data_IF_154420941260
#
_entry.id   IF_154420941260
#
_cell.length_a   1.000
_cell.length_b   1.000
_cell.length_c   1.000
_cell.angle_alpha   90.00
_cell.angle_beta   90.00
_cell.angle_gamma   90.00
#
_symmetry.space_group_name_H-M   'P 1'
#
loop_
_entity.id
_entity.type
_entity.pdbx_description
1 polymer ?
#
# COMPACT_ATOMS: atom_id res chain seq x y z
N UNK A 1 -4.34 -9.17 -3.40
CA UNK A 1 -3.34 -8.79 -4.70
C UNK A 1 -5.15 -8.57 -5.34
N UNK A 2 -4.59 -7.47 -6.01
CA UNK A 2 -5.36 -7.08 -7.05
C UNK A 2 -4.65 -6.51 -8.39
N UNK A 3 -4.84 -7.45 -9.26
CA UNK A 3 -4.37 -7.25 -11.06
C UNK A 3 -4.97 -6.43 -11.66
N UNK A 4 -4.56 -5.47 -12.14
CA UNK A 4 -5.20 -4.27 -12.66
C UNK A 4 -5.44 -4.63 -14.30
N UNK A 5 -5.49 -5.36 -14.93
CA UNK A 5 -5.70 -5.83 -16.46
C UNK A 5 -4.28 -6.44 -16.97
N UNK A 6 -3.43 -7.00 -16.15
CA UNK A 6 -2.18 -7.43 -16.51
C UNK A 6 -2.52 -8.37 -17.82
N UNK A 7 -1.44 -8.02 -19.05
CA UNK A 7 -1.20 -9.04 -20.13
C UNK A 7 0.00 -9.90 -20.29
N UNK A 8 1.12 -10.26 -19.33
CA UNK A 8 1.87 -11.01 -19.17
C UNK A 8 1.18 -12.11 -18.56
N UNK A 9 1.25 -13.12 -19.48
CA UNK A 9 1.10 -14.78 -19.15
C UNK A 9 1.88 -14.96 -17.99
N UNK A 10 2.69 -14.96 -17.62
CA UNK A 10 3.45 -15.46 -16.88
C UNK A 10 2.62 -14.72 -15.32
N UNK A 11 2.79 -13.66 -15.15
CA UNK A 11 1.88 -12.60 -14.32
C UNK A 11 0.13 -13.53 -13.76
N UNK A 12 -0.39 -13.74 -14.67
CA UNK A 12 -1.78 -13.91 -14.72
C UNK A 12 -1.51 -15.43 -14.31
N UNK A 13 -0.19 -16.27 -14.29
CA UNK A 13 -0.58 -17.63 -13.93
C UNK A 13 0.05 -18.01 -12.60
N UNK A 14 1.29 -16.58 -12.24
CA UNK A 14 1.59 -16.89 -10.95
C UNK A 14 0.39 -16.30 -9.57
N UNK A 15 -0.16 -15.35 -10.59
CA UNK A 15 -1.34 -15.35 -9.38
C UNK A 15 -2.66 -16.10 -9.31
N UNK A 16 -2.89 -16.79 -10.58
CA UNK A 16 -3.69 -18.09 -10.52
C UNK A 16 -3.49 -19.03 -9.30
N UNK A 17 -1.96 -19.51 -9.51
CA UNK A 17 -1.77 -20.38 -8.62
C UNK A 17 -1.42 -20.15 -6.80
N UNK A 18 -1.74 -18.72 -7.06
CA UNK A 18 -1.02 -18.51 -5.55
C UNK A 18 -1.93 -18.45 -4.35
N UNK A 19 -1.62 -20.07 -3.49
CA UNK A 19 -2.64 -20.08 -2.90
C UNK A 19 -2.69 -19.98 -1.02
N UNK A 20 -2.33 -18.61 -0.65
CA UNK A 20 -1.89 -18.97 0.89
C UNK A 20 -3.32 -18.22 1.73
N UNK A 21 -3.63 -18.70 3.18
CA UNK A 21 -4.61 -18.51 3.16
C UNK A 21 -5.42 -17.11 3.74
N UNK A 22 -4.31 -16.32 3.85
CA UNK A 22 -4.54 -15.04 4.29
C UNK A 22 -4.62 -13.96 2.66
N UNK A 23 -4.37 -14.67 1.39
CA UNK A 23 -4.39 -13.85 0.54
C UNK A 23 -5.65 -14.40 -0.41
N UNK A 24 -6.26 -13.09 -0.56
CA UNK A 24 -7.07 -12.98 -1.88
C UNK A 24 -6.91 -12.50 -2.54
N UNK A 25 -7.05 -13.12 -4.03
CA UNK A 25 -6.49 -12.68 -5.71
C UNK A 25 -8.00 -12.26 -6.00
N UNK A 26 -7.60 -10.85 -6.95
CA UNK A 26 -8.60 -10.69 -7.55
C UNK A 26 -7.82 -10.03 -9.03
N UNK A 27 -8.24 -10.38 -9.94
CA UNK A 27 -8.26 -10.21 -11.28
C UNK A 27 -9.45 -9.34 -12.07
N UNK A 28 -8.84 -8.48 -12.97
CA UNK A 28 -9.97 -7.69 -14.17
C UNK A 28 -9.15 -8.03 -15.56
N UNK A 29 -10.13 -8.19 -16.93
CA UNK A 29 -9.69 -8.14 -17.59
C UNK A 29 -9.16 -6.93 -18.08
N UNK A 30 -9.53 -5.57 -17.92
CA UNK A 30 -9.44 -4.70 -18.64
C UNK A 30 -9.12 -3.56 -17.45
N UNK A 31 -7.58 -2.87 -18.19
CA UNK A 31 -7.06 -2.44 -16.66
C UNK A 31 -7.87 -0.63 -16.89
N UNK A 32 -7.97 -0.23 -15.17
CA UNK A 32 -8.72 0.90 -14.82
C UNK A 32 -8.42 2.27 -14.75
N UNK A 33 -6.88 2.43 -15.21
CA UNK A 33 -6.11 3.60 -14.79
C UNK A 33 -5.19 2.80 -13.29
N UNK A 34 -4.34 3.94 -12.60
CA UNK A 34 -3.62 3.36 -11.84
C UNK A 34 -4.59 3.54 -10.22
N UNK A 35 -4.97 5.35 -10.32
CA UNK A 35 -6.11 5.47 -9.28
C UNK A 35 -7.53 4.59 -9.10
N UNK A 36 -7.85 4.68 -10.27
CA UNK A 36 -8.90 3.52 -10.23
C UNK A 36 -8.84 1.88 -9.86
N UNK A 37 -7.82 1.56 -10.41
CA UNK A 37 -7.63 0.55 -9.91
C UNK A 37 -6.96 0.15 -8.52
N UNK A 38 -6.17 1.40 -7.95
CA UNK A 38 -6.16 0.83 -6.18
C UNK A 38 -7.82 1.31 -5.56
N UNK A 39 -8.59 2.32 -6.04
CA UNK A 39 -9.60 2.77 -5.38
C UNK A 39 -10.62 1.24 -5.59
N UNK A 40 -10.38 0.73 -6.51
CA UNK A 40 -11.41 -0.53 -6.48
C UNK A 40 -10.82 -1.83 -6.02
N UNK A 41 -9.47 -1.70 -5.41
CA UNK A 41 -9.17 -2.78 -4.55
C UNK A 41 -9.61 -2.17 -2.99
N UNK A 42 -9.17 -0.92 -3.01
CA UNK A 42 -10.06 -0.30 -1.41
C UNK A 42 -11.21 -0.88 -1.03
N UNK A 43 -11.98 -0.69 -2.20
CA UNK A 43 -13.59 -0.67 -2.11
C UNK A 43 -14.14 -2.43 -1.48
N UNK A 44 -13.19 -3.26 -2.22
CA UNK A 44 -13.02 -4.52 -2.10
C UNK A 44 -12.55 -4.80 -0.74
N UNK A 45 -11.84 -4.11 0.13
CA UNK A 45 -10.77 -4.28 1.01
C UNK A 45 -12.18 -4.59 2.49
N UNK A 46 -11.59 -5.48 3.37
CA UNK A 46 -12.36 -5.92 4.77
C UNK A 46 -11.78 -4.98 6.13
N UNK A 47 -10.30 -4.85 6.05
CA UNK A 47 -9.36 -4.39 7.04
C UNK A 47 -10.10 -2.71 7.43
N UNK A 48 -9.49 -2.70 8.49
CA UNK A 48 -9.66 -1.33 9.48
C UNK A 48 -8.56 -0.41 8.59
N UNK A 49 -7.78 -1.04 8.72
CA UNK A 49 -6.42 -0.13 7.62
C UNK A 49 -6.26 -0.69 6.20
N UNK A 50 -5.88 0.34 5.53
CA UNK A 50 -5.64 0.02 4.00
C UNK A 50 -4.27 0.25 4.25
N UNK A 51 -3.24 -0.57 3.62
CA UNK A 51 -1.45 -0.41 3.21
C UNK A 51 -1.97 -0.63 1.60
N UNK A 52 -1.85 0.37 0.56
CA UNK A 52 -1.47 0.18 -0.92
C UNK A 52 0.42 -0.31 -0.99
N UNK A 53 0.30 -1.35 -1.51
CA UNK A 53 1.70 -1.73 -1.19
C UNK A 53 2.16 -2.13 -2.92
N UNK A 54 3.31 -1.66 -3.68
CA UNK A 54 3.11 -1.98 -5.41
C UNK A 54 4.08 -3.10 -5.24
N UNK A 55 3.89 -3.76 -6.42
CA UNK A 55 4.27 -5.58 -6.57
C UNK A 55 5.55 -5.79 -6.76
N UNK A 56 6.83 -4.29 -6.64
CA UNK A 56 7.83 -4.44 -6.92
C UNK A 56 8.83 -3.98 -5.40
N UNK A 57 7.99 -3.67 -4.32
CA UNK A 57 8.17 -3.39 -3.17
C UNK A 57 8.26 -4.49 -1.91
N UNK A 58 9.51 -4.15 -1.10
CA UNK A 58 9.57 -5.54 -0.19
C UNK A 58 9.24 -4.52 1.25
N UNK A 59 8.58 -5.09 1.89
CA UNK A 59 8.05 -4.89 3.21
C UNK A 59 9.08 -5.18 4.75
N UNK A 60 10.01 -4.89 5.82
CA UNK A 60 10.32 -5.16 6.73
C UNK A 60 9.35 -6.39 7.67
N UNK A 61 9.71 -7.31 7.89
CA UNK A 61 8.81 -7.96 9.21
C UNK A 61 8.15 -7.43 9.97
N UNK A 62 8.68 -6.24 10.59
CA UNK A 62 8.25 -5.99 11.79
C UNK A 62 7.31 -4.34 11.45
N UNK A 63 7.63 -4.21 10.40
CA UNK A 63 6.73 -2.84 9.62
C UNK A 63 5.28 -2.93 10.40
N UNK A 64 4.66 -3.62 9.77
CA UNK A 64 3.39 -3.84 10.09
C UNK A 64 2.67 -3.74 11.16
N UNK A 65 3.51 -4.60 12.13
CA UNK A 65 3.53 -4.91 13.77
C UNK A 65 3.29 -3.04 14.25
N UNK A 66 4.51 -2.21 14.04
CA UNK A 66 4.88 -1.19 14.70
C UNK A 66 3.80 -0.11 14.04
N UNK A 67 3.45 -0.26 12.67
CA UNK A 67 2.50 0.67 12.18
C UNK A 67 1.04 0.50 12.86
N UNK A 68 1.06 -0.81 13.00
CA UNK A 68 -0.90 -0.72 13.98
C UNK A 68 -0.71 -0.56 15.13
N UNK A 69 0.51 -1.15 15.99
CA UNK A 69 0.90 -0.53 17.10
C UNK A 69 0.76 1.33 17.24
N UNK A 70 1.33 2.27 16.35
CA UNK A 70 1.14 3.45 16.66
C UNK A 70 -0.30 4.17 16.52
N UNK A 71 -1.28 3.46 15.01
CA UNK A 71 -3.04 3.83 15.09
C UNK A 71 -3.54 3.09 16.18
N UNK A 72 -3.23 2.19 16.95
CA UNK A 72 -4.38 1.55 17.42
C UNK A 72 -4.07 2.37 18.84
N UNK A 73 -2.98 2.81 19.11
CA UNK A 73 -2.35 3.96 20.57
C UNK A 73 -2.65 5.14 20.46
N UNK A 74 -2.89 5.59 19.14
CA UNK A 74 -3.12 7.22 19.47
C UNK A 74 -4.21 7.40 18.59
N UNK A 75 -5.20 7.60 18.81
CA UNK A 75 -6.75 7.49 17.74
C UNK A 75 -6.34 9.00 17.33
N UNK A 76 -5.98 9.75 17.70
CA UNK A 76 -5.64 11.16 17.35
C UNK A 76 -4.46 10.98 15.79
N UNK A 77 -4.26 10.22 15.09
CA UNK A 77 -3.42 9.49 13.96
C UNK A 77 -3.99 8.96 12.97
N UNK A 78 -4.39 10.00 11.52
CA UNK A 78 -4.68 9.75 10.81
C UNK A 78 -4.60 8.55 10.06
N UNK A 79 -3.26 8.56 9.93
CA UNK A 79 -1.71 7.73 9.03
C UNK A 79 -0.81 7.52 9.26
N UNK A 80 -0.33 6.76 9.26
CA UNK A 80 1.32 6.00 9.87
C UNK A 80 1.94 6.01 8.43
N UNK A 81 3.19 6.38 8.22
CA UNK A 81 4.41 6.00 7.35
C UNK A 81 5.41 5.35 7.70
N UNK A 82 6.58 4.32 7.28
CA UNK A 82 7.84 4.71 7.71
C UNK A 82 8.78 4.53 6.79
N UNK A 83 10.06 5.00 7.12
CA UNK A 83 11.15 5.03 6.22
C UNK A 83 11.39 4.46 5.32
N UNK A 84 11.56 4.56 4.14
CA UNK A 84 11.94 3.57 2.85
C UNK A 84 13.35 3.72 2.76
N UNK A 85 13.66 2.34 2.20
CA UNK A 85 15.45 1.57 1.93
C UNK A 85 15.35 1.69 0.61
N UNK A 86 15.93 1.73 -0.40
CA UNK A 86 16.32 1.77 -1.69
C UNK A 86 17.20 0.44 -1.63
N UNK A 87 17.22 -0.39 -2.62
CA UNK A 87 17.55 -1.79 -2.95
C UNK A 87 17.68 -1.93 -4.39
N UNK A 88 18.65 -3.20 -4.59
CA UNK A 88 19.06 -3.43 -6.32
C UNK A 88 19.94 -2.81 -6.86
N UNK A 89 19.91 -1.65 -7.55
CA UNK A 89 21.01 -0.82 -8.16
C UNK A 89 21.14 -0.09 -7.67
N UNK A 90 20.73 0.52 -6.75
CA UNK A 90 21.19 2.24 -6.02
C UNK A 90 20.38 1.21 -4.17
N UNK A 91 21.87 1.34 -3.31
CA UNK A 91 21.49 1.13 -1.70
C UNK A 91 21.38 2.80 -1.08
N UNK A 92 20.51 3.01 -0.73
CA UNK A 92 20.21 4.03 0.68
C UNK A 92 19.26 4.44 1.19
N UNK A 93 18.97 4.96 2.11
CA UNK A 93 17.76 4.99 3.38
C UNK A 93 17.03 6.35 3.32
N UNK A 94 16.27 6.48 3.32
CA UNK A 94 15.50 7.71 3.83
C UNK A 94 14.04 7.42 5.14
N UNK A 95 14.95 8.17 5.67
CA UNK A 95 13.46 8.24 7.36
C UNK A 95 12.75 9.33 7.31
N UNK A 96 11.77 9.31 7.41
CA UNK A 96 10.98 10.52 7.52
C UNK A 96 11.47 11.57 8.70
N UNK A 97 11.73 12.84 8.22
CA UNK A 97 12.22 13.75 9.50
C UNK A 97 10.91 13.52 10.57
N UNK A 98 11.36 14.24 12.07
CA UNK A 98 10.40 13.86 13.06
C UNK A 98 9.03 14.70 12.83
N UNK A 99 7.55 14.53 11.75
CA UNK A 99 6.56 15.55 11.89
C UNK A 99 5.93 15.84 12.83
N UNK A 100 6.39 17.20 13.10
CA UNK A 100 5.82 17.88 14.55
C UNK A 100 3.91 18.02 13.95
N UNK A 101 3.13 18.56 12.95
CA UNK A 101 1.92 18.39 12.72
C UNK A 101 1.60 18.67 11.03
N UNK A 102 0.86 17.92 10.99
CA UNK A 102 0.30 18.02 9.25
C UNK A 102 -0.84 19.00 9.39
N UNK A 103 -0.69 20.18 9.47
CA UNK A 103 -2.02 20.95 9.17
C UNK A 103 -1.96 21.25 7.35
N UNK A 104 -1.09 21.58 7.16
CA UNK A 104 -0.27 22.12 5.98
C UNK A 104 -0.63 21.20 4.26
N UNK A 105 -1.42 20.55 4.63
CA UNK A 105 -2.02 19.98 2.79
C UNK A 105 -3.86 19.56 3.08
N UNK A 106 -4.45 19.84 3.13
CA UNK A 106 -6.19 20.41 3.41
C UNK A 106 -6.44 21.96 3.24
N UNK A 107 -5.90 22.74 4.07
CA UNK A 107 -5.83 24.02 3.58
C UNK A 107 -6.32 24.48 2.34
N UNK A 108 -6.58 23.95 1.53
CA UNK A 108 -6.81 24.48 0.56
C UNK A 108 -8.48 25.18 0.35
N UNK A 109 -9.12 25.49 1.40
CA UNK A 109 -9.95 26.34 1.92
C UNK A 109 -10.00 27.88 0.39
N UNK A 110 -10.75 27.62 -0.37
CA UNK A 110 -11.31 28.49 -1.57
C UNK A 110 -10.36 29.21 -1.83
N UNK A 111 -10.52 29.46 -3.22
CA UNK A 111 -10.57 30.57 -4.00
C UNK A 111 -11.25 30.40 -5.33
#
# INVERSE_FOLDING_TARGET
MFDNGSTDVNTIQVLKQLNMPKVRVVLIEKNKSLPNGRNFGINLSRGKYILPLDADDMVNPTMIEKLYQVLENKPEVGFVTSGLQYFGELFWEWLPQPFERLFALLDEEKQ
#
